data_IF_921573286606
#
_entry.id   IF_921573286606
#
_cell.length_a   1.000
_cell.length_b   1.000
_cell.length_c   1.000
_cell.angle_alpha   90.00
_cell.angle_beta   90.00
_cell.angle_gamma   90.00
#
_symmetry.space_group_name_H-M   'P 1'
#
loop_
_entity.id
_entity.type
_entity.pdbx_description
1 polymer ?
#
# COMPACT_ATOMS: atom_id res chain seq x y z
N UNK A 1 -2.12 35.97 6.78
CA UNK A 1 -1.18 35.82 5.49
C UNK A 1 -1.07 34.45 5.50
N UNK A 2 -2.21 33.96 4.78
CA UNK A 2 -1.94 32.61 3.79
C UNK A 2 -0.68 31.96 3.10
N UNK A 3 -0.33 30.65 2.62
CA UNK A 3 0.37 29.94 1.81
C UNK A 3 1.01 28.79 2.69
N UNK A 4 0.83 27.75 2.81
CA UNK A 4 0.24 26.66 1.93
C UNK A 4 2.01 25.77 1.82
N UNK A 5 2.28 25.19 2.50
CA UNK A 5 2.33 23.83 2.20
C UNK A 5 3.71 23.66 0.82
N UNK A 6 5.02 23.53 0.90
CA UNK A 6 5.46 22.82 0.01
C UNK A 6 6.66 21.48 0.78
N UNK A 7 5.71 20.46 1.13
CA UNK A 7 6.59 19.27 1.27
C UNK A 7 7.01 18.84 -0.12
N UNK A 8 8.22 18.59 -0.38
CA UNK A 8 8.71 18.15 -1.40
C UNK A 8 9.45 16.68 -0.71
N UNK A 9 8.44 15.83 -1.09
CA UNK A 9 9.28 14.07 -1.51
C UNK A 9 8.32 13.75 -2.86
N UNK A 10 9.84 14.23 -3.56
CA UNK A 10 10.03 13.61 -4.78
C UNK A 10 11.08 12.52 -4.35
N UNK A 11 11.01 11.49 -3.63
CA UNK A 11 12.16 10.51 -3.77
C UNK A 11 11.42 10.12 -5.09
N UNK A 12 11.75 9.98 -6.03
CA UNK A 12 11.55 9.45 -7.30
C UNK A 12 11.98 7.66 -6.77
N UNK A 13 11.11 6.89 -6.47
CA UNK A 13 11.81 5.43 -6.67
C UNK A 13 11.87 4.99 -7.79
N UNK A 14 13.00 4.76 -8.49
CA UNK A 14 12.90 4.18 -10.19
C UNK A 14 13.04 2.43 -10.13
N UNK A 15 11.24 2.17 -10.19
CA UNK A 15 11.02 0.84 -10.46
C UNK A 15 10.20 0.47 -11.82
N UNK A 16 11.93 1.13 -12.95
CA UNK A 16 11.27 0.07 -14.20
C UNK A 16 11.13 -1.05 -14.26
N UNK A 17 9.85 -1.09 -14.23
CA UNK A 17 9.34 -2.36 -15.66
C UNK A 17 8.49 -3.32 -14.24
N UNK A 18 7.91 -2.80 -13.47
CA UNK A 18 7.44 -4.26 -12.87
C UNK A 18 6.02 -3.57 -11.91
N UNK A 19 6.05 -2.31 -12.02
CA UNK A 19 5.41 -1.64 -11.25
C UNK A 19 3.79 -1.08 -11.03
N UNK A 20 2.83 -1.76 -11.89
CA UNK A 20 1.43 -1.26 -11.96
C UNK A 20 0.51 -1.16 -10.52
N UNK A 21 1.60 -2.17 -9.51
CA UNK A 21 0.64 -2.94 -8.18
C UNK A 21 1.95 -2.12 -6.79
N UNK A 22 2.26 -1.43 -7.01
CA UNK A 22 2.91 -1.02 -5.71
C UNK A 22 2.37 0.51 -4.92
N UNK A 23 1.80 0.35 -3.72
CA UNK A 23 1.90 1.32 -3.33
C UNK A 23 2.36 1.69 -2.17
N UNK A 24 2.86 3.07 -2.12
CA UNK A 24 3.61 3.79 -0.88
C UNK A 24 2.70 4.38 0.56
N UNK A 25 2.31 3.59 1.85
CA UNK A 25 2.02 3.55 2.58
C UNK A 25 2.58 4.41 3.78
N UNK A 26 3.92 4.64 3.65
CA UNK A 26 5.02 5.27 4.94
C UNK A 26 4.03 6.66 5.00
N UNK A 27 4.49 6.71 5.96
CA UNK A 27 4.04 8.53 6.95
C UNK A 27 2.65 8.86 6.35
N UNK A 28 1.57 7.78 5.99
CA UNK A 28 0.09 8.07 6.14
C UNK A 28 -0.39 7.52 7.36
N UNK A 29 -1.35 8.44 7.85
CA UNK A 29 -2.40 7.95 8.92
C UNK A 29 -2.95 6.65 8.60
N UNK A 30 -3.41 5.90 9.59
CA UNK A 30 -4.09 5.09 9.66
C UNK A 30 -5.54 4.62 8.36
N UNK A 31 -6.07 5.79 8.60
CA UNK A 31 -7.05 5.53 7.64
C UNK A 31 -6.58 6.25 6.16
N UNK A 32 -6.14 7.17 6.09
CA UNK A 32 -5.23 7.19 4.82
C UNK A 32 -4.74 5.59 4.15
N UNK A 33 -4.04 4.88 4.77
CA UNK A 33 -3.28 3.90 4.48
C UNK A 33 -4.33 2.78 3.96
N UNK A 34 -5.34 2.98 5.09
CA UNK A 34 -6.55 1.61 4.64
C UNK A 34 -6.74 2.20 3.67
N UNK A 35 -7.20 3.26 3.27
CA UNK A 35 -8.31 4.17 1.94
C UNK A 35 -7.40 3.37 1.04
N UNK A 36 -5.72 4.29 0.54
CA UNK A 36 -5.19 3.58 -0.48
C UNK A 36 -5.35 1.95 -0.98
N UNK A 37 -4.96 1.51 0.10
CA UNK A 37 -4.71 -0.40 -0.23
C UNK A 37 -6.43 -0.63 -0.64
N UNK A 38 -7.89 -0.26 0.30
CA UNK A 38 -9.17 -0.11 -0.54
C UNK A 38 -8.89 0.25 -2.81
N UNK A 39 -8.38 1.89 -2.66
CA UNK A 39 -8.05 2.20 -3.88
C UNK A 39 -7.52 1.06 -4.69
N UNK A 40 -6.69 0.73 -4.07
CA UNK A 40 -5.51 0.24 -5.02
C UNK A 40 -6.41 -1.23 -5.31
N UNK A 41 -6.90 -2.13 -4.58
CA UNK A 41 -7.59 -3.41 -4.67
C UNK A 41 -8.98 -3.13 -5.72
N UNK A 42 -9.60 -1.84 -5.22
CA UNK A 42 -10.70 -1.66 -6.73
C UNK A 42 -10.10 -1.46 -8.06
N UNK A 43 -9.06 -0.65 -8.08
CA UNK A 43 -7.97 -0.31 -9.36
C UNK A 43 -7.47 -1.40 -10.22
N UNK A 44 -7.55 -2.63 -9.15
CA UNK A 44 -6.66 -3.70 -9.37
C UNK A 44 -7.73 -5.20 -9.80
N UNK A 45 -8.86 -5.17 -9.66
CA UNK A 45 -10.02 -5.52 -9.74
C UNK A 45 -10.53 -5.46 -11.19
N UNK A 46 -10.41 -3.94 -11.42
CA UNK A 46 -11.35 -3.02 -12.87
C UNK A 46 -9.97 -3.50 -13.91
N UNK A 47 -8.73 -3.08 -13.56
CA UNK A 47 -8.25 -3.79 -14.86
C UNK A 47 -7.56 -5.89 -14.84
N UNK A 48 -7.96 -5.95 -16.26
CA UNK A 48 -7.75 -7.39 -16.24
C UNK A 48 -5.46 -7.35 -17.27
N UNK A 49 -5.44 -6.02 -16.85
CA UNK A 49 -3.97 -6.06 -17.73
C UNK A 49 -2.67 -6.44 -16.69
N UNK A 50 -3.19 -6.51 -15.34
CA UNK A 50 -2.30 -6.62 -13.99
C UNK A 50 -1.84 -8.29 -14.37
N UNK A 51 -0.20 -8.30 -14.32
CA UNK A 51 0.57 -9.11 -14.75
C UNK A 51 0.74 -9.59 -13.35
N UNK A 52 0.24 -9.74 -12.59
CA UNK A 52 0.71 -9.71 -11.07
C UNK A 52 -0.51 -9.75 -10.49
N UNK A 53 -1.00 -11.00 -9.91
CA UNK A 53 -2.49 -10.79 -8.92
C UNK A 53 -2.56 -10.24 -7.82
N UNK A 54 -1.46 -9.75 -7.44
CA UNK A 54 -1.26 -8.94 -6.17
C UNK A 54 -0.94 -7.62 -6.11
N UNK A 55 -1.03 -6.74 -5.07
CA UNK A 55 -0.70 -5.43 -4.81
C UNK A 55 0.64 -5.34 -3.97
N UNK A 56 1.25 -5.25 -3.85
CA UNK A 56 2.61 -4.99 -3.02
C UNK A 56 2.80 -3.15 -1.99
N UNK A 57 2.48 -3.32 -0.71
CA UNK A 57 1.95 -2.41 -0.33
C UNK A 57 3.42 -1.86 0.86
N UNK A 58 4.13 -0.77 0.69
CA UNK A 58 4.85 -0.04 1.53
C UNK A 58 4.32 0.50 2.77
N UNK A 59 4.82 -0.33 3.80
CA UNK A 59 4.32 0.13 5.61
C UNK A 59 5.60 1.09 5.89
N UNK A 60 6.31 0.59 5.42
CA UNK A 60 7.59 0.81 6.46
C UNK A 60 7.92 0.16 7.64
N UNK A 61 9.24 0.73 8.38
CA UNK A 61 9.82 0.04 10.28
C UNK A 61 8.81 1.15 11.20
N UNK A 62 7.71 1.34 10.93
CA UNK A 62 6.73 2.40 11.97
C UNK A 62 6.63 1.67 13.47
N UNK A 63 5.98 1.98 14.08
CA UNK A 63 5.58 1.89 15.06
C UNK A 63 4.70 0.37 15.45
N UNK A 64 4.88 -0.09 13.98
CA UNK A 64 4.11 -0.99 13.57
C UNK A 64 2.35 -1.24 13.99
N UNK A 65 1.87 -0.21 14.38
CA UNK A 65 0.30 0.50 14.32
C UNK A 65 -0.26 -0.05 13.33
N UNK A 66 0.19 0.59 11.82
CA UNK A 66 -0.43 1.00 10.31
C UNK A 66 -0.29 -0.60 9.72
N UNK A 67 0.97 -1.12 10.61
CA UNK A 67 0.49 -2.86 10.26
C UNK A 67 -0.52 -3.21 10.66
N UNK A 68 -0.40 -3.55 11.84
CA UNK A 68 -1.74 -3.90 13.16
C UNK A 68 -3.25 -3.36 12.47
N UNK A 69 -3.47 -2.38 11.75
CA UNK A 69 -4.73 -2.22 11.48
C UNK A 69 -4.92 -2.36 10.24
N UNK A 70 -3.86 -2.74 9.27
CA UNK A 70 -4.14 -3.10 7.92
C UNK A 70 -4.20 -4.92 8.26
N UNK A 71 -3.41 -5.33 8.73
CA UNK A 71 -3.41 -6.43 8.90
C UNK A 71 -5.23 -6.78 9.58
N UNK A 72 -5.51 -6.05 10.46
CA UNK A 72 -7.07 -6.72 10.76
C UNK A 72 -7.74 -6.56 9.64
N UNK A 73 -7.67 -5.02 8.88
CA UNK A 73 -8.62 -5.36 7.75
C UNK A 73 -8.87 -5.87 6.67
N UNK A 74 -7.39 -6.53 6.37
CA UNK A 74 -7.58 -7.57 5.74
C UNK A 74 -7.77 -8.83 5.76
N UNK A 75 -7.92 -9.19 7.40
CA UNK A 75 -8.30 -10.27 7.59
C UNK A 75 -9.66 -10.14 7.48
N UNK A 76 -10.30 -9.15 8.16
CA UNK A 76 -12.07 -9.26 8.19
C UNK A 76 -12.47 -8.92 6.86
N UNK A 77 -11.14 -8.39 5.89
CA UNK A 77 -12.27 -8.51 4.60
C UNK A 77 -11.92 -9.90 3.74
N UNK A 78 -11.37 -10.72 4.42
CA UNK A 78 -11.15 -11.95 4.04
C UNK A 78 -9.98 -12.35 2.48
N UNK A 79 -9.22 -11.29 2.43
CA UNK A 79 -7.69 -10.88 1.65
C UNK A 79 -6.72 -12.04 2.03
N UNK A 80 -6.30 -12.30 0.98
CA UNK A 80 -5.16 -13.40 1.03
C UNK A 80 -3.76 -12.40 1.32
N UNK A 81 -2.77 -12.39 2.18
CA UNK A 81 -1.91 -11.79 2.25
C UNK A 81 -0.18 -12.21 2.86
N UNK A 82 0.54 -11.49 2.70
CA UNK A 82 1.78 -12.07 3.29
C UNK A 82 2.83 -10.88 3.40
N UNK A 83 3.22 -10.44 4.79
CA UNK A 83 4.22 -9.93 5.19
C UNK A 83 5.70 -9.94 4.71
N UNK A 84 6.51 -9.29 4.59
CA UNK A 84 7.31 -9.63 4.50
C UNK A 84 8.50 -9.92 5.79
N UNK A 85 9.55 -10.62 5.80
CA UNK A 85 10.62 -10.64 7.02
C UNK A 85 10.77 -9.89 7.85
N UNK A 86 10.73 -8.62 7.76
CA UNK A 86 11.11 -7.44 7.92
C UNK A 86 9.59 -6.43 8.19
N UNK A 87 8.77 -6.95 7.94
CA UNK A 87 7.45 -6.34 8.41
C UNK A 87 7.25 -4.76 7.67
N UNK A 88 7.94 -4.72 6.51
CA UNK A 88 8.21 -3.17 5.99
C UNK A 88 7.34 -3.08 4.79
N UNK A 89 6.79 -4.34 4.25
CA UNK A 89 5.92 -4.37 2.82
C UNK A 89 4.97 -5.67 3.04
N UNK A 90 3.77 -5.55 2.00
CA UNK A 90 2.55 -6.78 2.56
C UNK A 90 2.78 -6.65 1.27
N UNK A 91 2.06 -8.13 0.50
CA UNK A 91 2.07 -8.95 -0.41
C UNK A 91 0.32 -8.85 -0.16
N UNK A 92 -0.61 -8.23 -1.35
CA UNK A 92 -2.22 -8.22 -0.95
C UNK A 92 -2.40 -9.05 -2.57
N UNK A 93 -3.23 -10.15 -1.94
CA UNK A 93 -3.45 -11.34 -3.36
C UNK A 93 -4.79 -10.66 -3.54
N UNK A 94 -4.74 -10.44 -5.02
CA UNK A 94 -6.06 -10.14 -5.99
C UNK A 94 -7.13 -11.60 -6.77
N UNK A 95 -7.80 -12.35 -6.23
CA UNK A 95 -8.36 -13.24 -6.30
C UNK A 95 -9.91 -12.67 -7.36
#
# INVERSE_FOLDING_TARGET
MSRKNKRNYKKIINYDKAESNVIDLHGLNIYEAVAEIQFAIANAKDNSEFSNNYILAIIGKGTETIKAYIEEFLRDSNYEYMFNEDYTTIKIYIA
#
